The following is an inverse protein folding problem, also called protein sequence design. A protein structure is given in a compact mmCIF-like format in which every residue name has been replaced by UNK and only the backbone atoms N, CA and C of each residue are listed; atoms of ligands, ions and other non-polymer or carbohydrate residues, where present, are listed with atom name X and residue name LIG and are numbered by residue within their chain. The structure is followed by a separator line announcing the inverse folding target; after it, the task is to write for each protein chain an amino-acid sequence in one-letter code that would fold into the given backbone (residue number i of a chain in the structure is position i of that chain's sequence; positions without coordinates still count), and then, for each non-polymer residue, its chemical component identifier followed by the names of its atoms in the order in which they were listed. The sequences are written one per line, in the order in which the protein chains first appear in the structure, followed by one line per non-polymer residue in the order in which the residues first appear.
data_IF_329908341031
#
_entry.id   IF_329908341031
#
_cell.length_a   1.000
_cell.length_b   1.000
_cell.length_c   1.000
_cell.angle_alpha   90.00
_cell.angle_beta   90.00
_cell.angle_gamma   90.00
#
_symmetry.space_group_name_H-M   'P 1'
#
loop_
_entity.id
_entity.type
_entity.pdbx_description
1 polymer ?
#
# COMPACT_ATOMS: atom_id res chain seq x y z
N UNK A 1 -28.62 -1.56 -4.94
CA UNK A 1 -26.91 -1.74 -5.07
C UNK A 1 -26.34 -1.66 -6.49
N UNK A 2 -26.06 -0.06 -6.82
CA UNK A 2 -25.65 0.39 -7.84
C UNK A 2 -24.38 -1.13 -8.27
N UNK A 3 -24.75 -1.19 -9.77
CA UNK A 3 -23.51 -2.34 -10.07
C UNK A 3 -22.91 -0.57 -10.36
N UNK A 4 -21.59 -1.15 -9.85
CA UNK A 4 -19.81 -0.16 -10.24
C UNK A 4 -20.44 -0.69 -11.93
N UNK A 5 -20.31 0.88 -12.62
CA UNK A 5 -20.73 0.78 -13.88
C UNK A 5 -18.40 -0.20 -14.72
N UNK A 6 -19.77 -0.81 -16.04
CA UNK A 6 -18.71 -2.01 -16.61
C UNK A 6 -17.65 -1.24 -17.04
N UNK A 7 -16.34 -0.79 -16.49
CA UNK A 7 -15.52 -0.23 -16.74
C UNK A 7 -14.98 -0.30 -18.59
N UNK A 8 -15.54 1.02 -19.08
CA UNK A 8 -14.97 1.42 -20.38
C UNK A 8 -15.05 -0.27 -21.87
N UNK A 9 -15.23 -0.79 -21.26
CA UNK A 9 -14.83 -1.52 -22.33
C UNK A 9 -15.82 -1.39 -23.80
N UNK A 10 -16.94 -0.76 -23.78
CA UNK A 10 -17.56 -0.76 -24.95
C UNK A 10 -16.92 0.29 -25.54
N UNK A 11 -15.96 1.07 -25.45
CA UNK A 11 -15.48 2.39 -25.82
C UNK A 11 -14.39 1.49 -26.87
N UNK A 12 -13.20 0.93 -26.17
CA UNK A 12 -12.21 -0.47 -26.92
C UNK A 12 -13.11 -1.50 -27.62
N UNK A 13 -14.06 -1.59 -27.35
CA UNK A 13 -14.78 -2.99 -28.37
C UNK A 13 -14.80 -2.19 -29.61
N UNK A 14 -15.40 -0.95 -29.36
CA UNK A 14 -15.77 -0.29 -30.63
C UNK A 14 -14.42 -0.07 -31.29
N UNK A 15 -13.79 0.56 -31.06
CA UNK A 15 -12.02 1.12 -31.21
C UNK A 15 -11.53 -0.19 -32.33
N UNK A 16 -11.52 -1.63 -31.43
CA UNK A 16 -11.03 -2.75 -31.82
C UNK A 16 -11.66 -3.00 -32.97
N UNK A 17 -12.96 -2.97 -33.33
CA UNK A 17 -13.88 -3.07 -34.68
C UNK A 17 -13.89 -2.17 -35.45
N UNK A 18 -13.41 -0.87 -35.11
CA UNK A 18 -12.80 -0.03 -36.17
C UNK A 18 -11.59 0.05 -36.72
N UNK A 19 -10.91 -0.08 -35.94
CA UNK A 19 -9.78 -0.09 -36.07
C UNK A 19 -8.74 -1.25 -36.67
N UNK A 20 -9.29 -2.59 -35.96
CA UNK A 20 -8.56 -3.89 -36.28
C UNK A 20 -9.47 -4.75 -36.31
N UNK A 21 -10.28 -5.22 -37.64
CA UNK A 21 -11.15 -5.66 -37.93
C UNK A 21 -10.63 -6.90 -38.18
N UNK A 22 -9.96 -7.33 -38.46
CA UNK A 22 -9.32 -9.01 -38.58
C UNK A 22 -8.96 -9.72 -37.11
N UNK A 23 -8.51 -8.52 -36.13
CA UNK A 23 -8.25 -9.22 -34.63
C UNK A 23 -9.74 -9.33 -34.01
N UNK A 24 -10.05 -8.57 -34.17
CA UNK A 24 -12.13 -8.38 -34.12
C UNK A 24 -12.46 -10.03 -34.51
N UNK A 25 -12.60 -10.05 -35.62
CA UNK A 25 -12.75 -11.23 -36.40
C UNK A 25 -12.55 -12.72 -35.45
N UNK A 26 -10.85 -12.40 -35.15
CA UNK A 26 -10.53 -13.53 -34.46
C UNK A 26 -10.72 -13.71 -32.81
N UNK A 27 -11.80 -12.66 -32.25
CA UNK A 27 -12.10 -13.11 -31.29
C UNK A 27 -14.17 -13.94 -31.34
N UNK A 28 -14.00 -13.43 -32.43
CA UNK A 28 -15.38 -13.83 -32.61
C UNK A 28 -15.77 -14.96 -33.25
N UNK A 29 -14.42 -15.49 -33.85
CA UNK A 29 -13.94 -17.07 -34.09
C UNK A 29 -13.56 -17.96 -33.21
N UNK A 30 -13.17 -16.92 -31.95
CA UNK A 30 -12.97 -17.59 -30.94
C UNK A 30 -11.32 -18.38 -30.57
N UNK A 31 -10.31 -17.64 -31.58
CA UNK A 31 -8.95 -18.14 -31.86
C UNK A 31 -8.45 -17.13 -31.09
N UNK A 32 -8.83 -16.36 -30.33
CA UNK A 32 -8.38 -14.92 -29.54
C UNK A 32 -9.66 -15.03 -28.09
N UNK A 33 -8.39 -15.82 -26.87
CA UNK A 33 -9.70 -16.60 -25.81
C UNK A 33 -10.31 -15.37 -25.12
N UNK A 34 -9.99 -14.10 -25.43
CA UNK A 34 -10.62 -13.45 -24.76
C UNK A 34 -10.43 -11.43 -25.68
N UNK A 35 -11.55 -11.28 -25.37
CA UNK A 35 -11.67 -9.37 -25.44
C UNK A 35 -10.11 -8.55 -24.83
N UNK A 36 -10.15 -8.90 -23.67
CA UNK A 36 -8.97 -7.87 -23.24
C UNK A 36 -7.27 -9.06 -24.19
N UNK A 37 -7.21 -10.03 -24.15
CA UNK A 37 -6.25 -10.11 -25.23
C UNK A 37 -5.96 -9.85 -26.32
N UNK A 38 -7.25 -9.60 -27.05
CA UNK A 38 -7.44 -8.79 -28.08
C UNK A 38 -6.82 -7.23 -28.57
N UNK A 39 -7.37 -6.95 -27.37
CA UNK A 39 -6.77 -5.21 -26.48
C UNK A 39 -5.05 -5.06 -26.62
N UNK A 40 -4.81 -6.11 -26.23
CA UNK A 40 -3.44 -6.22 -25.71
C UNK A 40 -3.01 -6.54 -27.23
N UNK A 41 -3.20 -7.26 -27.99
CA UNK A 41 -3.00 -7.85 -29.28
C UNK A 41 -2.52 -6.59 -30.28
N UNK A 42 -3.63 -5.70 -30.39
CA UNK A 42 -3.77 -4.09 -31.01
C UNK A 42 -3.54 -3.30 -30.56
N UNK A 43 -2.45 -3.39 -29.55
CA UNK A 43 -2.11 -2.79 -28.86
C UNK A 43 -3.01 -1.18 -27.88
N UNK A 44 -4.27 -1.38 -28.06
CA UNK A 44 -5.39 -0.44 -27.39
C UNK A 44 -4.87 -0.28 -25.87
N UNK A 45 -4.86 -1.33 -24.84
CA UNK A 45 -4.29 -1.70 -24.03
C UNK A 45 -3.07 -2.29 -23.48
N UNK A 46 -2.20 -1.47 -22.14
CA UNK A 46 -1.31 -2.12 -22.01
C UNK A 46 -1.44 -3.50 -20.84
N UNK A 47 -0.42 -4.63 -21.62
CA UNK A 47 -0.16 -5.69 -21.03
C UNK A 47 0.38 -5.70 -19.17
N UNK A 48 -0.20 -6.64 -18.46
CA UNK A 48 -0.90 -5.95 -16.84
C UNK A 48 0.47 -7.10 -16.48
N UNK A 49 1.53 -5.88 -15.75
CA UNK A 49 2.93 -6.47 -15.01
C UNK A 49 2.24 -7.75 -14.09
N UNK A 50 3.38 -8.12 -14.04
CA UNK A 50 2.88 -9.53 -12.53
C UNK A 50 2.73 -8.76 -11.56
N UNK A 51 3.42 -7.58 -11.20
CA UNK A 51 2.94 -7.00 -10.01
C UNK A 51 1.18 -6.52 -9.74
N UNK A 52 1.06 -6.15 -11.20
CA UNK A 52 -0.69 -5.71 -10.98
C UNK A 52 -1.19 -6.87 -10.65
N UNK A 53 -0.93 -7.85 -11.39
CA UNK A 53 -1.86 -9.27 -11.04
C UNK A 53 -1.32 -9.66 -9.74
N UNK A 54 -0.48 -9.69 -9.02
CA UNK A 54 -0.59 -9.88 -7.58
C UNK A 54 -1.04 -9.20 -6.71
N UNK A 55 -1.08 -7.22 -7.48
CA UNK A 55 -2.35 -6.92 -6.30
C UNK A 55 -3.41 -6.98 -6.54
N UNK A 56 -4.08 -7.93 -7.99
CA UNK A 56 -5.09 -8.30 -8.24
C UNK A 56 -5.64 -9.44 -7.31
N UNK A 57 -4.79 -10.33 -7.37
CA UNK A 57 -5.24 -11.67 -6.38
C UNK A 57 -5.04 -11.29 -5.84
N UNK A 58 -4.15 -10.17 -4.69
CA UNK A 58 -4.29 -10.17 -3.34
C UNK A 58 -6.00 -9.58 -2.61
N UNK A 59 -6.10 -8.55 -3.64
CA UNK A 59 -7.31 -7.84 -3.28
C UNK A 59 -8.89 -8.63 -3.15
N UNK A 60 -8.99 -10.01 -4.01
CA UNK A 60 -9.63 -10.97 -4.42
C UNK A 60 -9.33 -11.78 -3.50
N UNK A 61 -8.36 -12.48 -2.83
CA UNK A 61 -8.10 -13.14 -1.79
C UNK A 61 -8.67 -13.20 -0.86
N UNK A 62 -9.13 -14.36 0.03
CA UNK A 62 -10.12 -14.49 1.38
C UNK A 62 -9.10 -14.06 2.45
N UNK A 63 -9.51 -13.67 3.55
CA UNK A 63 -8.10 -13.51 4.84
C UNK A 63 -7.67 -14.59 5.07
N UNK A 64 -8.18 -15.86 4.78
CA UNK A 64 -7.52 -17.16 4.91
C UNK A 64 -6.12 -17.73 4.04
N UNK A 65 -6.70 -16.98 2.81
CA UNK A 65 -5.50 -17.50 1.63
C UNK A 65 -4.36 -16.15 1.62
N UNK A 66 -5.04 -14.99 2.44
CA UNK A 66 -4.11 -13.84 2.46
C UNK A 66 -2.59 -14.19 3.67
N UNK A 67 -3.42 -14.65 4.57
CA UNK A 67 -2.73 -15.26 5.91
C UNK A 67 -1.80 -16.59 5.53
N UNK A 68 -2.14 -17.60 4.65
CA UNK A 68 -1.36 -18.50 4.62
C UNK A 68 -0.40 -18.10 3.13
N UNK A 69 -0.67 -17.18 2.52
CA UNK A 69 0.34 -16.56 1.83
C UNK A 69 1.53 -15.29 2.68
N UNK A 70 1.19 -15.30 3.67
CA UNK A 70 1.85 -14.18 4.46
C UNK A 70 2.69 -15.28 5.54
N UNK A 71 2.29 -16.52 5.89
CA UNK A 71 2.83 -17.41 6.58
C UNK A 71 3.81 -18.25 5.37
N UNK A 72 3.86 -18.54 4.32
CA UNK A 72 4.44 -18.85 3.19
C UNK A 72 5.66 -18.32 3.20
N UNK A 73 5.49 -17.06 2.74
CA UNK A 73 6.31 -15.48 3.04
C UNK A 73 7.62 -15.89 4.19
N UNK A 74 6.79 -16.02 5.21
CA UNK A 74 7.71 -15.72 6.63
C UNK A 74 8.78 -17.57 6.81
N UNK A 75 7.87 -18.28 6.15
CA UNK A 75 9.01 -19.46 6.03
C UNK A 75 9.77 -19.21 4.87
N UNK A 76 9.63 -18.54 3.59
CA UNK A 76 10.60 -18.64 2.90
C UNK A 76 12.13 -17.96 2.93
N UNK A 77 11.34 -17.10 4.11
CA UNK A 77 12.88 -16.14 4.67
C UNK A 77 12.75 -14.75 3.94
N UNK A 78 11.59 -14.75 3.06
CA UNK A 78 11.27 -13.34 2.13
C UNK A 78 11.00 -11.96 3.13
N UNK A 79 9.97 -12.44 3.98
CA UNK A 79 9.79 -11.71 4.67
C UNK A 79 10.99 -11.22 5.95
N UNK A 80 11.47 -9.71 6.59
CA UNK A 80 12.21 -9.72 7.62
C UNK A 80 12.04 -10.44 8.16
N UNK A 81 12.19 -11.54 9.10
CA UNK A 81 12.10 -12.04 10.25
C UNK A 81 11.86 -11.16 11.07
N UNK A 82 11.11 -11.01 11.84
CA UNK A 82 10.97 -10.03 13.59
C UNK A 82 11.33 -11.16 14.10
N UNK A 83 12.49 -10.88 14.36
CA UNK A 83 13.42 -12.07 15.58
C UNK A 83 12.20 -12.49 16.66
N UNK A 84 11.43 -13.80 16.59
CA UNK A 84 10.97 -14.43 17.90
C UNK A 84 12.07 -14.81 18.38
N UNK A 85 13.22 -14.07 19.35
CA UNK A 85 14.19 -14.95 20.23
C UNK A 85 12.72 -15.50 21.12
N UNK A 86 13.50 -16.90 21.44
CA UNK A 86 12.68 -17.60 22.56
C UNK A 86 13.24 -17.00 23.74
N UNK A 87 12.62 -16.33 24.53
CA UNK A 87 13.03 -15.74 26.15
C UNK A 87 12.87 -16.83 26.92
N UNK A 88 13.65 -17.71 27.25
CA UNK A 88 13.74 -17.94 28.68
C UNK A 88 14.28 -17.20 29.33
N UNK A 89 13.93 -16.96 30.33
CA UNK A 89 14.46 -16.40 31.55
C UNK A 89 14.89 -14.75 32.22
N UNK A 90 14.84 -14.29 33.10
CA UNK A 90 15.08 -13.67 34.14
C UNK A 90 16.04 -12.10 33.97
N UNK A 91 15.38 -10.86 33.52
CA UNK A 91 15.82 -9.61 34.12
C UNK A 91 17.10 -9.34 34.34
N UNK A 92 17.69 -8.86 33.81
CA UNK A 92 18.38 -7.50 34.32
C UNK A 92 18.75 -6.41 32.89
N UNK A 93 17.88 -5.77 33.05
CA UNK A 93 17.89 -4.65 32.33
C UNK A 93 19.14 -3.67 31.56
N UNK A 94 19.58 -3.23 30.85
CA UNK A 94 20.07 -1.98 30.32
C UNK A 94 18.92 -2.04 28.85
N UNK A 95 18.88 -0.65 28.12
CA UNK A 95 17.90 0.41 27.49
C UNK A 95 17.08 -0.45 26.77
N UNK A 96 15.77 0.08 25.86
CA UNK A 96 15.12 -0.47 25.59
C UNK A 96 15.96 -0.32 23.75
N UNK A 97 15.49 -1.25 23.05
CA UNK A 97 16.30 -1.50 21.90
C UNK A 97 15.57 -0.42 21.14
N UNK A 98 16.36 0.46 20.75
CA UNK A 98 16.05 1.37 19.79
C UNK A 98 15.43 0.96 18.35
N UNK A 99 14.67 1.28 17.92
CA UNK A 99 14.04 1.71 16.10
C UNK A 99 13.26 0.26 15.79
N UNK A 100 11.72 0.71 16.28
CA UNK A 100 10.64 -0.05 15.14
C UNK A 100 10.67 1.09 14.41
N UNK A 101 10.71 0.79 12.81
CA UNK A 101 11.11 1.86 11.84
C UNK A 101 9.96 2.20 11.81
N UNK A 102 9.73 3.86 11.55
CA UNK A 102 8.48 4.24 11.60
C UNK A 102 8.18 4.78 9.67
N UNK A 103 9.02 4.32 8.93
CA UNK A 103 8.37 4.33 7.97
C UNK A 103 9.26 3.17 6.89
N UNK A 104 8.65 3.32 6.34
CA UNK A 104 9.79 2.91 4.74
C UNK A 104 9.92 3.35 3.29
N UNK A 105 11.00 3.98 3.33
CA UNK A 105 11.32 4.52 2.89
C UNK A 105 10.74 6.48 3.21
N UNK A 106 9.88 6.58 2.04
CA UNK A 106 9.00 8.15 2.20
C UNK A 106 7.74 7.60 2.87
N UNK A 107 7.00 6.41 3.17
CA UNK A 107 6.15 6.15 3.55
C UNK A 107 5.78 5.72 5.07
N UNK A 108 4.81 6.01 5.46
CA UNK A 108 4.50 6.00 6.91
C UNK A 108 4.39 4.53 7.58
N UNK A 109 4.66 4.08 8.30
CA UNK A 109 4.22 2.28 8.18
C UNK A 109 2.92 2.49 8.93
N UNK A 110 1.70 1.19 8.20
CA UNK A 110 1.15 1.40 8.93
C UNK A 110 0.56 1.85 10.34
N UNK A 111 1.12 0.68 11.13
CA UNK A 111 1.89 0.98 12.77
C UNK A 111 1.41 2.00 13.05
N UNK A 112 2.73 2.64 12.32
CA UNK A 112 3.29 4.02 12.92
C UNK A 112 2.03 4.89 12.76
N UNK A 113 1.27 5.06 11.64
CA UNK A 113 0.02 5.93 11.38
C UNK A 113 -0.59 5.90 12.71
N UNK A 114 -1.06 4.37 13.06
CA UNK A 114 -2.10 4.31 13.97
C UNK A 114 -1.75 4.42 15.33
N UNK A 115 -0.21 4.89 15.98
CA UNK A 115 0.23 5.40 17.12
C UNK A 115 0.48 6.80 17.03
N UNK A 116 0.40 7.43 15.95
CA UNK A 116 0.39 9.19 15.80
C UNK A 116 -1.15 9.34 15.74
N UNK A 117 -1.98 8.73 15.08
CA UNK A 117 -3.40 8.98 15.05
C UNK A 117 -3.84 8.61 16.55
N UNK A 118 -3.14 7.75 17.51
CA UNK A 118 -3.15 7.83 19.23
C UNK A 118 -3.22 8.61 19.71
N UNK A 119 -1.86 9.10 19.64
CA UNK A 119 -1.45 10.45 20.61
C UNK A 119 -1.99 12.06 20.07
N UNK A 120 -2.67 11.75 18.50
CA UNK A 120 -3.46 12.39 18.64
C UNK A 120 -4.99 12.98 18.77
N UNK A 121 -5.02 11.81 18.96
CA UNK A 121 -6.61 11.50 19.56
C UNK A 121 -6.56 11.90 21.00
N UNK A 122 -5.67 11.38 21.91
CA UNK A 122 -5.47 11.67 23.45
C UNK A 122 -5.25 13.06 23.90
N UNK A 123 -4.11 13.88 22.77
CA UNK A 123 -3.74 15.33 23.19
C UNK A 123 -4.69 15.98 22.26
N UNK A 124 -5.59 15.32 21.59
CA UNK A 124 -6.76 16.79 20.69
C UNK A 124 -6.04 17.54 19.80
N UNK A 125 -4.90 17.04 19.53
CA UNK A 125 -4.14 17.08 18.24
C UNK A 125 -4.25 17.29 17.12
N UNK A 126 -3.98 18.57 16.07
CA UNK A 126 -4.20 18.70 14.59
C UNK A 126 -3.42 17.82 13.67
N UNK A 127 -2.72 18.00 12.66
CA UNK A 127 -1.78 17.53 11.85
C UNK A 127 -0.91 18.46 11.72
N UNK A 128 -1.52 19.80 11.53
CA UNK A 128 -0.56 21.04 12.25
C UNK A 128 -0.39 21.32 12.96
N UNK A 129 -0.69 21.40 14.05
CA UNK A 129 0.01 20.99 15.51
C UNK A 129 0.86 20.01 15.53
N UNK A 130 1.10 18.86 15.17
CA UNK A 130 1.87 17.89 15.33
C UNK A 130 3.26 18.44 14.36
N UNK A 131 2.78 19.12 13.02
CA UNK A 131 4.15 19.97 12.46
C UNK A 131 4.40 21.13 12.52
N UNK A 132 3.76 21.97 13.90
CA UNK A 132 4.37 22.99 14.06
C UNK A 132 4.94 22.43 15.48
N UNK A 133 4.98 21.39 16.23
CA UNK A 133 5.70 21.14 17.52
C UNK A 133 7.18 20.76 17.05
N UNK A 134 6.48 20.08 15.82
CA UNK A 134 8.36 19.59 14.82
C UNK A 134 8.79 20.78 14.64
N UNK A 135 8.93 22.01 14.57
CA UNK A 135 9.46 23.34 13.39
C UNK A 135 8.74 23.04 12.46
N UNK A 136 7.82 22.43 11.54
CA UNK A 136 7.31 22.52 9.84
C UNK A 136 6.10 23.27 10.28
N UNK A 137 6.52 24.35 10.20
CA UNK A 137 4.65 25.83 9.98
C UNK A 137 3.95 25.77 8.70
N UNK A 138 4.30 24.95 7.30
CA UNK A 138 3.68 24.81 6.15
C UNK A 138 3.21 23.00 5.92
N UNK A 139 3.68 22.61 6.38
CA UNK A 139 3.33 21.29 5.95
C UNK A 139 2.23 19.87 6.55
N UNK A 140 1.70 20.58 7.49
CA UNK A 140 0.36 19.98 8.23
C UNK A 140 -0.60 19.42 7.11
N UNK A 141 -1.11 19.95 5.92
CA UNK A 141 -1.57 19.17 4.59
C UNK A 141 -0.93 17.87 4.11
N UNK A 142 0.38 17.99 4.48
CA UNK A 142 1.50 16.76 3.58
C UNK A 142 0.99 15.49 5.02
N UNK A 143 1.25 16.00 6.11
CA UNK A 143 1.00 14.97 7.07
C UNK A 143 -0.61 14.75 7.28
N UNK A 144 -1.37 15.43 7.39
CA UNK A 144 -2.37 14.77 6.70
C UNK A 144 -3.15 13.91 5.93
N UNK A 145 -2.73 14.00 4.49
CA UNK A 145 -2.19 13.26 3.19
C UNK A 145 -2.01 11.79 3.62
N UNK A 146 -0.62 11.89 4.12
CA UNK A 146 -0.14 11.15 4.87
C UNK A 146 -0.91 9.79 5.49
N UNK A 147 -1.23 10.87 6.59
CA UNK A 147 -2.53 9.96 8.06
C UNK A 147 -3.70 8.98 7.17
N UNK A 148 -4.12 9.87 5.91
CA UNK A 148 -5.26 9.40 5.33
C UNK A 148 -5.05 8.68 3.98
N UNK A 149 -4.23 8.64 3.53
CA UNK A 149 -3.82 8.52 1.94
C UNK A 149 -2.76 7.52 1.53
N UNK A 150 -1.67 7.20 3.06
CA UNK A 150 -0.44 7.05 2.56
C UNK A 150 0.37 7.69 1.81
N UNK A 151 0.14 8.72 1.46
CA UNK A 151 1.26 9.66 1.06
C UNK A 151 2.66 9.41 1.58
N UNK A 152 3.63 10.03 0.40
CA UNK A 152 4.99 10.43 0.67
C UNK A 152 5.19 11.59 1.43
N UNK A 153 5.99 11.47 2.47
CA UNK A 153 6.51 12.98 3.22
C UNK A 153 8.12 13.03 2.95
N UNK A 154 8.40 14.44 3.13
CA UNK A 154 9.92 14.46 3.27
C UNK A 154 10.58 13.40 4.16
N UNK A 155 12.46 13.26 3.76
CA UNK A 155 12.85 12.42 4.59
C UNK A 155 12.84 13.51 6.36
N UNK A 156 13.49 14.52 6.23
CA UNK A 156 13.42 15.95 7.23
C UNK A 156 12.14 15.93 8.45
N UNK A 157 11.04 15.40 7.64
CA UNK A 157 9.23 15.26 8.46
C UNK A 157 9.47 13.85 8.91
N UNK A 158 9.83 12.93 8.27
CA UNK A 158 9.75 11.29 9.04
C UNK A 158 10.78 11.22 10.09
N UNK A 159 12.03 12.12 9.84
CA UNK A 159 13.08 11.69 10.97
C UNK A 159 12.22 12.80 12.38
N UNK A 160 11.50 13.72 12.08
CA UNK A 160 11.13 14.82 13.34
C UNK A 160 9.98 13.81 13.58
N UNK A 161 9.05 13.30 12.92
CA UNK A 161 8.17 12.48 13.72
C UNK A 161 8.93 11.12 14.52
N UNK A 162 9.96 10.62 14.17
CA UNK A 162 10.36 9.52 15.21
C UNK A 162 10.49 10.13 16.30
N UNK A 163 11.56 11.43 16.16
CA UNK A 163 11.71 12.27 17.39
C UNK A 163 10.72 12.74 18.27
N UNK A 164 9.50 13.14 17.73
CA UNK A 164 8.21 13.18 18.25
C UNK A 164 7.78 12.35 18.74
N UNK A 165 7.81 11.03 18.47
CA UNK A 165 7.25 9.81 18.67
C UNK A 165 7.81 9.06 20.04
N UNK A 166 8.75 9.62 20.16
CA UNK A 166 9.68 9.49 21.70
C UNK A 166 9.50 10.01 22.74
N UNK A 167 9.46 11.57 21.99
CA UNK A 167 8.95 12.28 23.55
C UNK A 167 7.18 11.90 23.92
N UNK A 168 6.67 11.64 22.99
CA UNK A 168 5.03 11.82 23.16
C UNK A 168 4.67 10.06 23.52
N UNK A 169 4.94 8.86 23.74
CA UNK A 169 4.87 7.53 23.57
C UNK A 169 4.57 6.92 24.92
N UNK A 170 5.25 7.99 26.19
CA UNK A 170 5.14 7.37 27.66
C UNK A 170 3.84 8.27 27.77
#
# INVERSE_FOLDING_TARGET
MSKKPKRDNAHYEQRLKAEFPDIYGDVLAGRISSLRKALVIAGLKPQRTRLEKLKNSWGKATPGEREGFLTWLAISGVLPTASQTPAADTAVLPPFPAGVPIASGRYLLPSTITRIKAIMAKRRLKPDDVMGEMGFLSDGSSLARALAKNASLRLAVIAGLETWLRTHED
#
